data_IF_212082066981
#
_entry.id   IF_212082066981
#
_cell.length_a   1.000
_cell.length_b   1.000
_cell.length_c   1.000
_cell.angle_alpha   90.00
_cell.angle_beta   90.00
_cell.angle_gamma   90.00
#
_symmetry.space_group_name_H-M   'P 1'
#
loop_
_entity.id
_entity.type
_entity.pdbx_description
1 polymer ?
#
# COMPACT_ATOMS: atom_id res chain seq x y z
N UNK A 1 -0.85 -11.73 -15.52
CA UNK A 1 -0.63 -12.05 -13.92
C UNK A 1 -1.63 -11.37 -13.17
N UNK A 2 -2.48 -11.94 -12.43
CA UNK A 2 -3.67 -11.15 -11.16
C UNK A 2 -3.40 -10.80 -10.04
N UNK A 3 -3.64 -9.94 -9.13
CA UNK A 3 -3.78 -9.61 -8.32
C UNK A 3 -4.56 -10.99 -7.77
N UNK A 4 -4.11 -11.44 -6.29
CA UNK A 4 -4.43 -12.11 -5.56
C UNK A 4 -6.33 -11.86 -5.00
N UNK A 5 -6.68 -10.47 -4.62
CA UNK A 5 -7.44 -9.78 -4.37
C UNK A 5 -7.34 -8.54 -5.23
N UNK A 6 -8.39 -8.33 -6.20
CA UNK A 6 -8.48 -7.08 -6.84
C UNK A 6 -9.27 -6.07 -6.30
N UNK A 7 -9.67 -6.34 -4.94
CA UNK A 7 -10.42 -5.03 -4.26
C UNK A 7 -9.02 -4.11 -3.91
N UNK A 8 -8.03 -4.98 -3.27
CA UNK A 8 -7.10 -4.05 -2.72
C UNK A 8 -6.54 -3.77 -3.54
N UNK A 9 -6.26 -4.11 -4.84
CA UNK A 9 -5.71 -2.78 -6.03
C UNK A 9 -6.16 -1.84 -6.63
N UNK A 10 -8.17 -1.99 -6.59
CA UNK A 10 -8.36 -1.15 -7.24
C UNK A 10 -8.79 0.23 -6.14
N UNK A 11 -8.84 -0.25 -5.09
CA UNK A 11 -9.12 0.64 -3.41
C UNK A 11 -7.02 1.65 -3.29
N UNK A 12 -6.30 0.90 -3.61
CA UNK A 12 -4.92 1.56 -3.46
C UNK A 12 -4.72 2.72 -4.76
N UNK A 13 -5.22 1.88 -5.96
CA UNK A 13 -5.34 2.71 -7.04
C UNK A 13 -6.08 4.02 -7.09
N UNK A 14 -7.47 3.99 -6.57
CA UNK A 14 -8.37 4.67 -6.57
C UNK A 14 -7.69 6.11 -4.94
N UNK A 15 -6.82 5.54 -4.06
CA UNK A 15 -6.02 6.30 -2.91
C UNK A 15 -5.32 7.02 -3.66
N UNK A 16 -4.33 6.55 -4.62
CA UNK A 16 -3.24 7.61 -5.51
C UNK A 16 -3.71 8.33 -6.24
N UNK A 17 -5.00 7.89 -6.90
CA UNK A 17 -5.60 9.05 -7.65
C UNK A 17 -6.20 10.13 -6.75
N UNK A 18 -7.20 10.02 -5.39
CA UNK A 18 -7.57 11.14 -4.60
C UNK A 18 -6.01 11.44 -4.10
N UNK A 19 -5.24 11.10 -3.63
CA UNK A 19 -4.23 11.59 -3.23
C UNK A 19 -3.43 12.85 -4.21
N UNK A 20 -3.31 12.46 -5.49
CA UNK A 20 -2.73 13.01 -6.34
C UNK A 20 -3.61 14.80 -7.06
N UNK A 21 -5.00 14.33 -6.47
CA UNK A 21 -5.72 15.10 -6.81
C UNK A 21 -5.83 16.40 -5.68
N UNK A 22 -5.83 15.62 -4.21
CA UNK A 22 -5.41 16.41 -3.45
C UNK A 22 -4.37 17.25 -3.56
N UNK A 23 -3.21 16.63 -3.62
CA UNK A 23 -1.77 17.62 -3.54
C UNK A 23 -1.88 18.46 -4.55
N UNK A 24 -2.62 18.26 -6.11
CA UNK A 24 -2.11 19.33 -6.81
C UNK A 24 -3.17 20.28 -6.40
N UNK A 25 -4.68 20.30 -5.63
CA UNK A 25 -5.21 20.88 -5.28
C UNK A 25 -4.22 21.93 -3.98
N UNK A 26 -3.27 21.16 -3.82
CA UNK A 26 -2.40 22.14 -2.66
C UNK A 26 -2.93 21.97 -1.38
N UNK A 27 -3.56 21.00 -1.26
CA UNK A 27 -3.84 20.19 0.59
C UNK A 27 -3.07 19.21 1.16
N UNK A 28 -2.73 19.70 2.03
CA UNK A 28 -1.47 18.76 2.56
C UNK A 28 -2.60 17.64 3.75
N UNK A 29 -2.98 16.48 3.32
CA UNK A 29 -3.64 15.62 3.37
C UNK A 29 -2.93 14.26 3.61
N UNK A 30 -3.40 13.21 4.62
CA UNK A 30 -3.14 11.84 4.69
C UNK A 30 -3.94 11.12 4.22
N UNK A 31 -4.00 10.35 3.17
CA UNK A 31 -4.91 9.04 3.09
C UNK A 31 -4.82 7.81 3.80
N UNK A 32 -5.47 7.46 4.53
CA UNK A 32 -5.93 6.19 5.55
C UNK A 32 -6.58 5.32 4.85
N UNK A 33 -5.96 3.82 3.90
CA UNK A 33 -6.38 3.27 3.43
C UNK A 33 -6.60 2.04 4.46
N UNK A 34 -7.68 1.38 4.28
CA UNK A 34 -7.56 0.03 4.88
C UNK A 34 -7.51 -1.01 3.92
N UNK A 35 -6.97 -2.51 4.49
CA UNK A 35 -6.75 -3.36 2.93
C UNK A 35 -7.33 -4.48 4.03
N UNK A 36 -7.77 -5.08 3.70
CA UNK A 36 -8.16 -6.77 4.02
C UNK A 36 -6.97 -7.37 3.87
N UNK A 37 -6.90 -8.27 4.37
CA UNK A 37 -5.12 -8.42 5.35
C UNK A 37 -4.76 -9.70 4.24
N UNK A 38 -5.44 -10.56 3.51
CA UNK A 38 -5.14 -11.64 2.96
C UNK A 38 -3.76 -11.02 2.31
N UNK A 39 -2.93 -10.05 1.97
CA UNK A 39 -2.12 -9.52 1.29
C UNK A 39 -0.76 -8.89 2.18
N UNK A 40 -0.56 -8.79 3.09
CA UNK A 40 0.68 -8.47 4.34
C UNK A 40 1.35 -9.32 3.54
N UNK A 41 1.92 -10.26 2.41
CA UNK A 41 2.99 -11.39 2.22
C UNK A 41 2.69 -11.50 0.92
N UNK A 42 1.88 -10.87 0.17
CA UNK A 42 1.68 -10.45 -1.40
C UNK A 42 2.41 -9.47 -1.80
N UNK A 43 3.87 -9.88 -2.39
CA UNK A 43 4.89 -9.02 -3.01
C UNK A 43 3.92 -8.36 -4.42
N UNK A 44 2.68 -9.11 -4.84
CA UNK A 44 2.30 -8.51 -5.78
C UNK A 44 1.51 -7.22 -5.80
N UNK A 45 1.08 -6.70 -4.33
CA UNK A 45 0.31 -5.52 -3.58
C UNK A 45 1.75 -4.93 -3.54
N UNK A 46 3.13 -5.53 -2.81
CA UNK A 46 3.63 -4.09 -2.83
C UNK A 46 4.08 -3.59 -3.77
N UNK A 47 4.37 -4.96 -5.50
CA UNK A 47 5.28 -3.91 -6.63
C UNK A 47 3.76 -3.05 -7.07
N UNK A 48 2.39 -2.97 -6.81
CA UNK A 48 1.11 -2.65 -7.05
C UNK A 48 1.56 -1.23 -6.85
N UNK A 49 1.76 -0.85 -5.59
CA UNK A 49 1.89 0.17 -4.61
C UNK A 49 3.68 1.21 -5.27
N UNK A 50 4.29 0.40 -5.25
CA UNK A 50 5.53 0.69 -5.99
C UNK A 50 5.23 1.13 -7.43
N UNK A 51 4.42 0.85 -8.08
CA UNK A 51 4.37 1.29 -9.59
C UNK A 51 3.25 2.61 -9.39
N UNK A 52 2.14 2.54 -8.55
CA UNK A 52 1.43 3.59 -8.14
C UNK A 52 1.91 4.75 -8.05
N UNK A 53 3.27 4.60 -6.97
CA UNK A 53 3.89 6.01 -6.47
C UNK A 53 4.87 6.61 -7.80
N UNK A 54 5.20 5.41 -8.66
CA UNK A 54 6.14 6.02 -9.80
C UNK A 54 5.34 6.59 -10.77
N UNK A 55 4.02 6.13 -11.05
CA UNK A 55 2.63 6.46 -11.98
C UNK A 55 2.46 7.85 -11.44
N UNK A 56 2.18 8.03 -10.33
CA UNK A 56 1.18 9.21 -9.88
C UNK A 56 2.64 10.10 -9.26
N UNK A 57 3.83 10.13 -9.13
CA UNK A 57 4.65 10.82 -8.29
C UNK A 57 4.34 11.34 -6.78
N UNK A 58 3.06 10.88 -6.51
CA UNK A 58 2.54 11.52 -5.15
C UNK A 58 3.50 11.45 -4.19
N UNK A 59 3.88 11.94 -2.93
CA UNK A 59 4.43 12.08 -1.64
C UNK A 59 3.95 10.98 -1.33
N UNK A 60 5.13 9.33 -1.17
CA UNK A 60 4.43 8.13 -0.14
C UNK A 60 4.10 8.68 1.17
N UNK A 61 4.54 10.24 1.91
CA UNK A 61 3.93 10.21 3.19
C UNK A 61 2.22 10.67 3.16
N UNK A 62 1.95 11.08 1.80
CA UNK A 62 0.50 11.42 2.11
C UNK A 62 -0.68 9.59 2.39
N UNK A 63 -0.08 9.19 2.16
CA UNK A 63 -0.78 7.63 2.02
C UNK A 63 -0.35 6.70 3.45
N UNK A 64 -0.86 6.44 3.73
CA UNK A 64 -1.11 5.04 5.07
C UNK A 64 -1.92 3.99 5.13
N UNK A 65 -1.33 3.14 4.90
CA UNK A 65 -2.32 1.31 4.75
C UNK A 65 -2.27 1.00 5.61
N UNK A 66 -3.27 0.95 6.32
CA UNK A 66 -3.97 -0.05 7.45
C UNK A 66 -4.40 -1.23 7.14
N UNK A 67 -4.31 -2.07 7.64
CA UNK A 67 -4.12 -3.86 8.25
C UNK A 67 -4.96 -3.91 9.38
N UNK A 68 -5.92 -4.48 9.72
CA UNK A 68 -6.08 -5.04 11.37
C UNK A 68 -5.70 -6.34 11.70
N UNK A 69 -5.23 -5.70 13.08
CA UNK A 69 -4.40 -6.77 13.51
C UNK A 69 -4.72 -8.40 13.84
N UNK A 70 -6.11 -8.85 13.77
CA UNK A 70 -6.13 -10.26 13.96
C UNK A 70 -5.80 -10.48 12.65
N UNK A 71 -5.56 -10.36 10.90
CA UNK A 71 -4.49 -10.58 10.40
C UNK A 71 -3.21 -10.07 10.24
N UNK A 72 -2.31 -9.47 10.78
CA UNK A 72 -1.28 -8.74 11.19
C UNK A 72 -0.75 -10.36 12.14
N UNK A 73 -1.53 -10.44 13.01
CA UNK A 73 -0.68 -11.50 13.81
C UNK A 73 -0.45 -12.90 13.36
N UNK A 74 -2.05 -13.31 12.13
CA UNK A 74 -1.31 -14.64 11.21
C UNK A 74 -0.78 -14.11 10.59
N UNK A 75 -0.04 -13.33 9.91
CA UNK A 75 1.35 -12.60 8.68
C UNK A 75 2.48 -12.61 9.32
N UNK A 76 2.51 -12.16 10.57
CA UNK A 76 3.64 -11.44 10.92
C UNK A 76 4.47 -13.16 11.01
N UNK A 77 4.21 -13.98 11.05
CA UNK A 77 4.93 -15.41 11.23
C UNK A 77 5.30 -15.83 9.82
N UNK A 78 4.79 -15.40 8.82
CA UNK A 78 4.96 -15.69 7.36
C UNK A 78 5.96 -14.17 7.22
N UNK A 79 5.87 -12.89 7.64
CA UNK A 79 6.59 -11.81 7.30
C UNK A 79 7.82 -11.76 7.68
N UNK A 80 9.30 -12.24 7.61
CA UNK A 80 10.60 -12.27 7.55
C UNK A 80 11.19 -11.32 6.69
N UNK A 81 11.17 -10.41 6.92
CA UNK A 81 11.80 -9.15 6.34
C UNK A 81 12.61 -9.75 5.59
N UNK A 82 13.43 -9.82 4.01
CA UNK A 82 14.28 -9.99 3.20
C UNK A 82 15.95 -9.56 4.28
N UNK A 83 16.71 -9.86 4.75
CA UNK A 83 17.57 -9.37 4.79
C UNK A 83 18.67 -7.86 4.67
N UNK A 84 18.63 -7.95 3.16
CA UNK A 84 19.01 -6.99 2.60
C UNK A 84 17.82 -5.48 2.82
N UNK A 85 16.49 -5.49 3.65
CA UNK A 85 16.42 -4.15 3.83
C UNK A 85 16.46 -3.35 5.29
N UNK A 86 17.43 -4.00 6.24
CA UNK A 86 17.99 -3.93 7.22
C UNK A 86 19.44 -3.20 7.02
N UNK A 87 20.04 -3.12 6.14
CA UNK A 87 21.78 -3.03 5.81
C UNK A 87 21.70 -1.96 5.43
N UNK A 88 20.74 -0.86 5.73
CA UNK A 88 21.24 0.58 5.47
C UNK A 88 20.84 1.36 7.08
#
# INVERSE_FOLDING_TARGET
>A
MRLDDPRNAAVVSAGFEASAETEAAGHDVVFEINLSAKPLVDERLTDHISSEITRTGVNPRSLMFEVTETEAIINIDRARPPSAWLSR
#
